data_IF_120377942158
#
_entry.id   IF_120377942158
#
_cell.length_a   1.000
_cell.length_b   1.000
_cell.length_c   1.000
_cell.angle_alpha   90.00
_cell.angle_beta   90.00
_cell.angle_gamma   90.00
#
_symmetry.space_group_name_H-M   'P 1'
#
loop_
_entity.id
_entity.type
_entity.pdbx_description
1 polymer ?
#
# COMPACT_ATOMS: atom_id res chain seq x y z
N UNK A 1 6.40 -8.12 -19.08
CA UNK A 1 6.50 -7.05 -17.97
C UNK A 1 5.77 -7.95 -16.85
N UNK A 2 5.86 -8.34 -15.55
CA UNK A 2 5.32 -8.55 -15.00
C UNK A 2 4.57 -7.67 -14.03
N UNK A 3 3.37 -7.90 -13.75
CA UNK A 3 2.44 -6.44 -12.87
C UNK A 3 2.45 -7.09 -11.19
N UNK A 4 2.85 -5.98 -10.30
CA UNK A 4 2.11 -6.75 -8.90
C UNK A 4 1.07 -5.74 -8.42
N UNK A 5 0.34 -6.34 -7.83
CA UNK A 5 -0.38 -5.47 -7.11
C UNK A 5 0.29 -5.01 -5.37
N UNK A 6 0.62 -4.16 -5.20
CA UNK A 6 1.15 -3.02 -3.98
C UNK A 6 -0.22 -2.70 -3.22
N UNK A 7 -0.23 -3.26 -1.89
CA UNK A 7 -1.31 -3.28 -0.94
C UNK A 7 -0.62 -1.82 0.17
N UNK A 8 -1.47 -0.56 -0.25
CA UNK A 8 -1.50 0.45 0.59
C UNK A 8 -2.29 0.91 1.22
N UNK A 9 -1.53 0.96 3.46
CA UNK A 9 -2.12 1.37 4.03
C UNK A 9 -1.80 2.89 4.24
N UNK A 10 -2.68 3.82 4.45
CA UNK A 10 -2.99 5.17 4.58
C UNK A 10 -3.78 5.70 5.51
N UNK A 11 -3.55 7.14 5.82
CA UNK A 11 -4.56 7.86 6.35
C UNK A 11 -4.88 7.51 7.63
N UNK A 12 -4.46 6.34 8.64
CA UNK A 12 -4.04 5.79 9.81
C UNK A 12 -3.31 6.30 10.76
N UNK A 13 -3.22 5.90 12.01
CA UNK A 13 -2.77 6.16 13.07
C UNK A 13 -2.02 5.38 13.49
N UNK A 14 -0.66 5.47 14.07
CA UNK A 14 0.14 4.77 14.74
C UNK A 14 -0.04 4.75 16.32
N UNK A 15 -0.25 3.78 17.09
CA UNK A 15 -0.69 2.84 18.60
C UNK A 15 0.46 1.98 18.98
N UNK A 16 1.41 2.58 19.70
CA UNK A 16 2.73 1.88 19.72
C UNK A 16 3.33 0.81 18.83
N UNK A 17 2.96 -0.14 18.30
CA UNK A 17 3.47 -0.76 17.14
C UNK A 17 2.87 -1.01 15.99
N UNK A 18 1.03 -0.64 16.33
CA UNK A 18 0.12 -0.90 15.40
C UNK A 18 -0.26 0.20 14.30
N UNK A 19 -0.75 0.05 13.32
CA UNK A 19 -1.28 0.77 11.99
C UNK A 19 -2.87 0.59 12.23
N UNK A 20 -3.52 1.81 13.06
CA UNK A 20 -4.45 1.47 13.48
C UNK A 20 -5.83 2.60 12.58
N UNK A 21 -6.93 2.39 12.40
CA UNK A 21 -7.53 3.36 11.73
C UNK A 21 -7.56 3.98 10.25
N UNK A 22 -6.97 3.41 9.46
CA UNK A 22 -6.27 3.32 8.33
C UNK A 22 -7.32 2.49 6.76
N UNK A 23 -6.99 3.63 5.78
CA UNK A 23 -7.62 3.28 4.95
C UNK A 23 -6.75 2.40 3.99
N UNK A 24 -7.21 1.70 3.41
CA UNK A 24 -6.86 0.26 2.54
C UNK A 24 -7.10 0.54 1.29
N UNK A 25 -6.10 0.96 0.04
CA UNK A 25 -5.79 0.95 -1.38
C UNK A 25 -4.79 -0.33 -1.89
N UNK A 26 -5.28 -0.20 -3.70
CA UNK A 26 -4.06 -1.20 -4.01
C UNK A 26 -3.65 -0.35 -5.07
N UNK A 27 -2.29 -0.50 -5.70
CA UNK A 27 -1.94 0.12 -6.82
C UNK A 27 -0.99 -1.01 -7.64
N UNK A 28 -1.16 -1.52 -8.71
CA UNK A 28 -0.92 -2.23 -9.94
C UNK A 28 0.46 -1.19 -10.38
N UNK A 29 1.86 -2.21 -9.73
CA UNK A 29 2.96 -1.48 -10.22
C UNK A 29 3.54 -2.20 -11.30
N UNK A 30 4.74 -2.23 -12.06
CA UNK A 30 5.13 -3.27 -13.10
C UNK A 30 6.79 -3.63 -12.22
N UNK A 31 6.92 -4.49 -12.35
CA UNK A 31 8.45 -4.87 -11.74
C UNK A 31 9.71 -4.55 -12.41
N UNK A 32 9.31 -3.16 -13.61
CA UNK A 32 10.81 -2.49 -13.51
C UNK A 32 10.63 -1.03 -13.29
N UNK A 33 9.90 -0.49 -12.15
CA UNK A 33 9.28 0.27 -11.39
C UNK A 33 10.44 0.77 -10.46
N UNK A 34 10.97 1.93 -10.58
CA UNK A 34 12.22 2.73 -9.54
C UNK A 34 11.44 3.25 -8.56
N UNK A 35 12.19 3.32 -7.80
CA UNK A 35 11.21 3.95 -6.54
C UNK A 35 10.42 5.07 -6.46
N UNK A 36 11.09 6.07 -7.39
CA UNK A 36 10.69 7.65 -7.67
C UNK A 36 8.50 6.77 -8.88
N UNK A 37 9.03 5.97 -9.46
CA UNK A 37 7.63 5.38 -10.33
C UNK A 37 6.90 5.10 -9.02
N UNK A 38 7.44 4.10 -7.84
CA UNK A 38 6.64 3.71 -7.16
C UNK A 38 5.35 4.91 -6.25
N UNK A 39 6.76 5.66 -5.69
CA UNK A 39 6.08 7.02 -5.21
C UNK A 39 4.97 7.61 -6.02
N UNK A 40 5.53 8.07 -7.18
CA UNK A 40 4.25 8.83 -7.79
C UNK A 40 3.01 8.13 -7.74
N UNK A 41 2.94 6.94 -8.25
CA UNK A 41 1.58 5.93 -8.17
C UNK A 41 1.05 6.17 -7.05
N UNK A 42 2.18 5.31 -5.89
CA UNK A 42 1.12 5.55 -4.91
C UNK A 42 0.48 6.84 -4.15
N UNK A 43 0.83 7.60 -4.24
CA UNK A 43 0.76 9.61 -4.41
C UNK A 43 -0.53 9.91 -4.62
N UNK A 44 -0.46 9.62 -6.51
CA UNK A 44 -1.58 9.40 -7.26
C UNK A 44 -2.62 8.70 -7.11
N UNK A 45 -2.65 7.90 -6.78
CA UNK A 45 -3.70 6.61 -5.92
C UNK A 45 -4.66 7.25 -4.74
N UNK A 46 -3.47 7.89 -3.64
CA UNK A 46 -4.14 8.58 -2.27
C UNK A 46 -4.18 9.90 -2.09
N UNK A 47 -4.26 10.31 -3.56
CA UNK A 47 -4.24 11.79 -4.24
C UNK A 47 -3.41 12.66 -2.78
N UNK A 48 -2.34 12.70 -2.96
CA UNK A 48 -1.28 13.49 -2.08
C UNK A 48 -0.47 14.18 -2.97
N UNK A 49 -0.56 15.64 -3.03
CA UNK A 49 0.17 16.55 -3.24
C UNK A 49 1.94 16.14 -1.98
N UNK A 50 2.32 15.58 -3.31
CA UNK A 50 3.91 15.64 -3.44
C UNK A 50 5.43 16.86 -3.00
N UNK A 51 4.67 17.52 -3.79
CA UNK A 51 5.54 18.88 -3.27
C UNK A 51 5.10 19.42 -2.20
N UNK A 52 4.06 19.27 -1.69
CA UNK A 52 3.52 19.89 -0.09
C UNK A 52 3.84 18.62 1.04
N UNK A 53 3.86 17.61 0.71
CA UNK A 53 4.04 16.55 1.63
C UNK A 53 5.35 15.59 0.98
N UNK A 54 5.57 14.93 2.29
CA UNK A 54 6.75 14.27 2.32
C UNK A 54 5.78 12.99 2.66
N UNK A 55 6.15 11.78 1.40
CA UNK A 55 5.99 10.20 1.69
C UNK A 55 6.74 9.29 2.00
N UNK A 56 6.71 8.83 3.47
CA UNK A 56 7.46 7.73 3.93
C UNK A 56 7.21 6.06 3.55
N UNK A 57 7.77 5.52 2.64
CA UNK A 57 7.35 4.63 2.42
C UNK A 57 8.00 3.49 3.29
N UNK A 58 7.39 2.62 4.64
CA UNK A 58 7.95 1.70 5.31
C UNK A 58 7.63 0.40 4.77
N UNK A 59 8.89 -0.51 5.00
CA UNK A 59 8.35 -2.02 4.61
C UNK A 59 7.89 -2.82 5.99
N UNK A 60 7.14 -3.27 6.52
CA UNK A 60 7.09 -3.80 7.59
C UNK A 60 7.18 -5.56 7.39
N UNK A 61 8.26 -6.39 7.94
CA UNK A 61 7.95 -7.67 8.10
C UNK A 61 6.92 -8.07 8.96
N UNK A 62 6.36 -9.22 7.89
CA UNK A 62 5.07 -9.38 8.60
C UNK A 62 4.47 -10.07 10.13
N UNK A 63 4.89 -9.23 10.95
CA UNK A 63 4.23 -9.61 12.39
C UNK A 63 3.05 -8.55 12.82
N UNK A 64 1.83 -8.89 12.89
CA UNK A 64 0.58 -8.77 13.09
C UNK A 64 -0.05 -7.95 12.69
N UNK A 65 -0.29 -7.38 11.18
CA UNK A 65 -0.97 -6.67 10.50
C UNK A 65 -2.43 -7.78 10.44
N UNK A 66 -3.51 -7.67 10.65
CA UNK A 66 -4.58 -8.56 9.82
C UNK A 66 -4.87 -8.69 8.70
N UNK A 67 -5.29 -10.02 8.24
CA UNK A 67 -5.37 -10.19 6.78
C UNK A 67 -6.11 -9.51 6.30
N UNK A 68 -5.96 -8.84 4.96
CA UNK A 68 -6.67 -7.60 4.22
C UNK A 68 -7.46 -8.64 3.32
N UNK A 69 -9.25 -8.24 3.23
CA UNK A 69 -9.95 -9.14 2.25
C UNK A 69 -9.80 -8.37 1.21
N UNK A 70 -9.38 -9.06 0.23
CA UNK A 70 -10.26 -8.81 -1.28
C UNK A 70 -11.36 -9.46 -1.72
N UNK A 71 -12.30 -8.86 -2.44
CA UNK A 71 -13.15 -9.12 -2.56
C UNK A 71 -13.45 -9.15 -4.28
N UNK A 72 -13.06 -10.37 -4.80
CA UNK A 72 -12.93 -10.55 -6.32
C UNK A 72 -14.43 -11.30 -7.01
N UNK A 73 -14.55 -11.43 -7.65
CA UNK A 73 -15.78 -12.68 -8.38
C UNK A 73 -14.99 -14.45 -8.66
N UNK A 74 -13.42 -14.10 -8.84
CA UNK A 74 -12.95 -15.64 -8.18
C UNK A 74 -12.26 -16.48 -6.78
N UNK A 75 -12.76 -15.48 -5.92
CA UNK A 75 -12.86 -16.56 -4.30
C UNK A 75 -11.31 -16.43 -3.76
N UNK A 76 -10.88 -15.91 -4.49
CA UNK A 76 -9.48 -15.63 -4.11
C UNK A 76 -8.63 -15.02 -2.70
N UNK A 77 -8.66 -15.20 -1.85
CA UNK A 77 -7.62 -15.17 -0.77
C UNK A 77 -6.25 -14.80 -0.57
N UNK A 78 -5.73 -13.93 -1.01
CA UNK A 78 -4.04 -13.99 -0.46
C UNK A 78 -3.92 -13.51 0.71
N UNK A 79 -2.70 -14.03 1.29
CA UNK A 79 -2.03 -13.55 2.42
C UNK A 79 -0.17 -13.29 2.06
N UNK A 80 -0.24 -12.07 2.66
CA UNK A 80 1.32 -12.01 2.66
C UNK A 80 1.76 -11.23 3.50
#
# INVERSE_FOLDING_TARGET
>A
MEIFPVYVLHSGKWEENKFINFVSDCVIIESTFTYNNLVASISEQIMIDTELNTIEINFLPNVGLPPILIYNDTGVKVYI
#
